data_IF_190499407714
#
_entry.id   IF_190499407714
#
_cell.length_a   1.000
_cell.length_b   1.000
_cell.length_c   1.000
_cell.angle_alpha   90.00
_cell.angle_beta   90.00
_cell.angle_gamma   90.00
#
_symmetry.space_group_name_H-M   'P 1'
#
loop_
_entity.id
_entity.type
_entity.pdbx_description
1 polymer ?
#
# COMPACT_ATOMS: atom_id res chain seq x y z
N UNK A 1 -12.19 19.25 -19.87
CA UNK A 1 -11.89 17.79 -18.73
C UNK A 1 -12.71 17.16 -17.57
N UNK A 2 -13.96 17.43 -17.77
CA UNK A 2 -14.84 17.21 -16.18
C UNK A 2 -14.45 15.95 -15.19
N UNK A 3 -13.22 15.42 -15.43
CA UNK A 3 -12.71 14.28 -14.18
C UNK A 3 -11.85 15.66 -13.38
N UNK A 4 -11.50 16.55 -13.36
CA UNK A 4 -10.70 17.45 -12.45
C UNK A 4 -11.38 18.26 -11.82
N UNK A 5 -12.62 18.62 -11.78
CA UNK A 5 -13.47 19.30 -11.38
C UNK A 5 -14.07 18.44 -9.67
N UNK A 6 -14.32 17.11 -10.12
CA UNK A 6 -15.02 16.19 -9.35
C UNK A 6 -13.76 15.69 -7.92
N UNK A 7 -12.42 15.82 -9.02
CA UNK A 7 -11.45 14.81 -8.09
C UNK A 7 -10.78 15.93 -7.55
N UNK A 8 -10.41 17.28 -7.93
CA UNK A 8 -9.36 17.70 -7.54
C UNK A 8 -8.13 17.73 -7.75
N UNK A 9 -7.26 19.22 -8.23
CA UNK A 9 -6.31 19.30 -9.19
C UNK A 9 -4.99 18.66 -8.13
N UNK A 10 -5.15 19.05 -7.08
CA UNK A 10 -4.17 18.13 -5.70
C UNK A 10 -4.16 16.93 -5.75
N UNK A 11 -5.11 16.28 -6.03
CA UNK A 11 -5.73 14.65 -5.41
C UNK A 11 -5.02 13.94 -6.92
N UNK A 12 -5.46 14.84 -8.22
CA UNK A 12 -5.20 14.05 -9.55
C UNK A 12 -3.58 13.92 -9.47
N UNK A 13 -2.66 15.39 -9.05
CA UNK A 13 -1.21 14.90 -9.28
C UNK A 13 -0.62 14.00 -7.78
N UNK A 14 -1.30 13.92 -6.63
CA UNK A 14 -1.27 12.84 -6.01
C UNK A 14 -1.28 11.71 -6.44
N UNK A 15 -2.25 11.43 -7.44
CA UNK A 15 -2.60 9.89 -8.00
C UNK A 15 -1.64 9.57 -8.62
N UNK A 16 -1.21 10.64 -9.64
CA UNK A 16 -0.27 10.41 -10.98
C UNK A 16 1.19 10.06 -9.78
N UNK A 17 1.37 10.68 -8.80
CA UNK A 17 2.70 10.34 -8.49
C UNK A 17 2.80 9.07 -7.95
N UNK A 18 1.99 8.56 -6.98
CA UNK A 18 1.75 7.47 -6.72
C UNK A 18 1.82 6.21 -7.64
N UNK A 19 0.66 6.28 -8.62
CA UNK A 19 1.03 5.39 -9.79
C UNK A 19 2.25 5.24 -10.06
N UNK A 20 3.09 6.41 -10.46
CA UNK A 20 4.47 6.14 -11.02
C UNK A 20 5.29 5.60 -10.47
N UNK A 21 5.37 5.79 -8.43
CA UNK A 21 5.83 5.17 -7.83
C UNK A 21 5.75 3.52 -7.80
N UNK A 22 4.43 3.20 -7.45
CA UNK A 22 3.89 1.87 -7.93
C UNK A 22 4.10 1.18 -8.94
N UNK A 23 4.30 1.69 -10.32
CA UNK A 23 4.72 0.95 -11.61
C UNK A 23 6.49 0.98 -11.49
N UNK A 24 6.95 2.07 -11.26
CA UNK A 24 8.66 1.54 -11.47
C UNK A 24 9.20 1.61 -10.09
N UNK A 25 8.82 2.00 -8.72
CA UNK A 25 9.51 1.91 -8.08
C UNK A 25 9.20 0.98 -7.09
N UNK A 26 8.08 0.27 -6.93
CA UNK A 26 7.30 -1.23 -6.23
C UNK A 26 8.05 -2.36 -6.87
N UNK A 27 7.78 -2.24 -8.46
CA UNK A 27 8.68 -3.51 -8.53
C UNK A 27 10.34 -4.06 -8.67
N UNK A 28 11.04 -2.42 -7.98
CA UNK A 28 12.39 -2.65 -7.79
C UNK A 28 12.55 -3.44 -6.52
N UNK A 29 11.53 -3.31 -5.38
CA UNK A 29 11.24 -4.13 -4.24
C UNK A 29 11.19 -5.76 -4.84
N UNK A 30 11.97 -6.29 -5.16
CA UNK A 30 11.50 -7.74 -5.95
C UNK A 30 11.25 -8.50 -4.64
N UNK A 31 11.85 -8.40 -3.53
CA UNK A 31 12.12 -9.76 -2.26
C UNK A 31 11.26 -9.06 -1.11
N UNK A 32 10.70 -9.52 -0.33
CA UNK A 32 9.43 -8.93 0.45
C UNK A 32 10.11 -7.93 1.95
N UNK A 33 11.43 -8.76 2.04
CA UNK A 33 11.87 -7.58 3.41
C UNK A 33 12.32 -6.19 2.46
N UNK A 34 12.57 -6.07 1.24
CA UNK A 34 12.93 -4.67 0.51
C UNK A 34 11.53 -4.19 0.54
N UNK A 35 10.00 -5.44 0.05
CA UNK A 35 8.73 -4.42 0.09
C UNK A 35 8.46 -3.83 1.32
N UNK A 36 8.59 -4.15 2.29
CA UNK A 36 8.15 -3.61 3.52
C UNK A 36 8.88 -2.94 4.26
N UNK A 37 10.23 -2.57 4.19
CA UNK A 37 10.72 -1.69 4.38
C UNK A 37 10.31 -0.38 3.70
N UNK A 38 10.13 -0.52 2.35
CA UNK A 38 9.69 0.35 0.99
C UNK A 38 8.34 1.03 1.47
N UNK A 39 7.80 -0.15 2.20
CA UNK A 39 6.09 0.65 2.66
C UNK A 39 6.23 1.31 4.17
N UNK A 40 7.03 0.80 4.82
CA UNK A 40 7.50 1.53 5.98
C UNK A 40 7.92 3.10 5.87
N UNK A 41 9.13 2.80 4.76
CA UNK A 41 9.38 4.60 4.57
C UNK A 41 8.50 5.38 3.54
N UNK A 42 7.34 4.48 2.97
CA UNK A 42 6.41 5.31 2.71
C UNK A 42 5.27 6.12 3.60
N UNK A 43 5.45 5.34 4.87
CA UNK A 43 4.26 5.28 6.11
C UNK A 43 3.49 4.57 6.22
N UNK A 44 3.76 3.64 6.00
CA UNK A 44 2.60 2.23 6.47
C UNK A 44 3.37 1.69 7.95
N UNK A 45 2.65 1.32 9.03
CA UNK A 45 2.89 1.21 10.08
C UNK A 45 2.67 -1.11 10.18
N UNK A 46 4.18 -0.93 9.69
CA UNK A 46 4.30 -2.60 9.63
C UNK A 46 4.98 -3.08 10.75
N UNK A 47 4.32 -4.23 11.61
CA UNK A 47 4.92 -4.82 13.26
C UNK A 47 6.26 -5.01 12.41
N UNK A 48 6.84 -5.99 13.76
CA UNK A 48 8.15 -7.22 13.63
C UNK A 48 7.68 -7.82 12.72
N UNK A 49 8.78 -9.11 11.98
CA UNK A 49 8.68 -10.43 11.40
C UNK A 49 7.28 -10.19 10.41
N UNK A 50 6.76 -9.21 10.07
CA UNK A 50 5.86 -9.37 9.27
C UNK A 50 5.99 -9.36 7.74
N UNK A 51 5.52 -9.92 7.11
CA UNK A 51 6.54 -10.48 5.59
C UNK A 51 4.63 -9.76 4.51
N UNK A 52 5.36 -8.87 3.61
CA UNK A 52 4.30 -8.52 2.52
C UNK A 52 5.10 -8.79 1.30
N UNK A 53 4.03 -9.65 0.28
CA UNK A 53 4.57 -9.95 -1.24
C UNK A 53 4.52 -8.79 -1.62
N UNK A 54 3.93 -8.69 -3.23
CA UNK A 54 3.23 -8.04 -4.12
C UNK A 54 1.99 -7.28 -3.64
N UNK A 55 2.03 -6.29 -3.11
CA UNK A 55 0.45 -5.54 -2.42
C UNK A 55 -0.04 -4.73 -3.86
N UNK A 56 -1.25 -5.13 -4.09
CA UNK A 56 -2.31 -4.25 -4.91
C UNK A 56 -2.30 -3.21 -4.01
N UNK A 57 -2.51 -1.84 -4.64
CA UNK A 57 -2.82 -0.29 -3.53
C UNK A 57 -3.99 0.08 -4.32
N UNK A 58 -5.08 0.55 -4.00
CA UNK A 58 -6.28 1.51 -4.40
C UNK A 58 -6.16 2.69 -4.10
N UNK A 59 -7.20 3.89 -4.40
CA UNK A 59 -7.19 5.02 -3.70
C UNK A 59 -6.16 5.73 -3.08
N UNK A 60 -4.68 5.11 -3.30
CA UNK A 60 -3.38 5.79 -2.36
C UNK A 60 -3.55 7.21 -2.84
N UNK A 61 -4.39 8.00 -3.71
CA UNK A 61 -4.57 9.23 -3.61
C UNK A 61 -5.76 10.01 -2.41
N UNK A 62 -6.20 9.35 -1.85
CA UNK A 62 -6.98 9.62 -0.82
C UNK A 62 -6.71 9.64 0.36
N UNK A 63 -6.09 8.25 1.08
CA UNK A 63 -5.13 7.87 2.71
C UNK A 63 -4.02 8.25 2.28
N UNK A 64 -3.33 7.49 1.64
CA UNK A 64 -2.21 7.15 1.35
C UNK A 64 -1.71 5.81 2.35
N UNK A 65 -0.62 5.73 1.94
CA UNK A 65 0.33 4.75 3.06
C UNK A 65 0.08 4.54 4.44
N UNK A 66 0.08 5.56 4.90
CA UNK A 66 -0.28 6.07 6.51
C UNK A 66 -1.54 5.56 6.77
N UNK A 67 -2.55 5.01 5.90
CA UNK A 67 -3.85 4.29 5.83
C UNK A 67 -3.24 2.75 6.99
N UNK A 68 -2.57 2.13 6.33
CA UNK A 68 -2.05 0.72 6.11
C UNK A 68 -1.55 0.36 7.49
N UNK A 69 -1.85 -0.21 8.69
CA UNK A 69 -1.43 -1.07 9.66
C UNK A 69 -1.92 -2.32 9.75
N UNK A 70 -0.14 -3.13 9.98
CA UNK A 70 -0.09 -4.35 10.06
C UNK A 70 0.55 -4.56 11.30
N UNK A 71 0.04 -5.55 12.67
CA UNK A 71 0.64 -5.90 13.68
C UNK A 71 1.78 -6.79 13.13
N UNK A 72 2.66 -7.57 14.75
CA UNK A 72 3.71 -7.84 14.55
C UNK A 72 3.45 -9.64 13.59
N UNK A 73 4.22 -10.17 13.21
CA UNK A 73 4.14 -11.61 12.67
C UNK A 73 3.02 -11.92 11.71
N UNK A 74 3.00 -10.73 10.60
CA UNK A 74 1.74 -10.99 10.02
C UNK A 74 2.21 -11.52 8.55
N UNK A 75 1.45 -12.12 7.89
CA UNK A 75 2.00 -12.41 6.54
C UNK A 75 1.19 -11.68 5.61
N UNK A 76 1.20 -11.13 4.16
CA UNK A 76 0.40 -10.66 3.05
C UNK A 76 1.03 -11.81 2.11
N UNK A 77 -0.04 -12.31 1.46
CA UNK A 77 0.63 -13.01 0.39
C UNK A 77 0.32 -11.98 -1.04
N UNK A 78 0.86 -12.62 -2.05
CA UNK A 78 0.77 -12.24 -3.46
C UNK A 78 -0.61 -11.30 -3.46
N UNK A 79 -0.56 -10.59 -4.33
CA UNK A 79 -1.77 -9.72 -5.21
C UNK A 79 -2.77 -9.32 -4.30
N UNK A 80 -2.71 -9.52 -3.00
CA UNK A 80 -3.67 -8.94 -1.87
C UNK A 80 -3.99 -7.51 -2.23
N UNK A 81 -5.31 -7.20 -2.52
CA UNK A 81 -5.80 -6.12 -2.77
C UNK A 81 -5.95 -4.49 -1.57
N UNK A 82 -5.54 -3.75 -1.27
CA UNK A 82 -6.03 -3.08 -0.21
C UNK A 82 -6.24 -1.38 -0.57
N UNK A 83 -7.53 -1.36 -0.14
CA UNK A 83 -8.41 -0.13 -0.68
C UNK A 83 -7.91 1.42 0.51
N UNK A 84 -7.05 2.22 0.31
CA UNK A 84 -6.00 2.95 1.24
C UNK A 84 -7.58 4.43 1.23
N UNK A 85 -8.33 4.37 0.52
CA UNK A 85 -9.67 5.49 0.97
C UNK A 85 -9.62 5.47 2.33
N UNK A 86 -9.38 4.37 3.17
CA UNK A 86 -9.89 4.76 4.72
C UNK A 86 -8.60 3.87 5.63
N UNK A 87 -8.40 3.76 6.53
CA UNK A 87 -7.35 3.09 7.53
C UNK A 87 -7.70 1.38 7.58
N UNK A 88 -6.88 0.91 7.21
CA UNK A 88 -6.42 -0.73 7.20
C UNK A 88 -6.22 -0.95 8.68
N UNK A 89 -6.28 -1.95 9.63
CA UNK A 89 -5.65 -2.52 10.47
C UNK A 89 -5.79 -3.67 10.05
N UNK A 90 -4.77 -4.85 10.32
CA UNK A 90 -4.79 -6.21 10.85
C UNK A 90 -3.57 -6.20 11.99
N UNK A 91 -4.34 -6.98 13.09
CA UNK A 91 -4.03 -7.42 14.32
C UNK A 91 -2.53 -8.12 14.18
N UNK A 92 -2.13 -8.56 15.14
CA UNK A 92 -0.87 -9.59 15.47
C UNK A 92 -1.31 -10.57 14.49
N UNK A 93 -0.33 -11.24 14.10
CA UNK A 93 -0.46 -12.80 14.15
C UNK A 93 -1.89 -13.51 12.54
N UNK A 94 -1.75 -12.25 11.97
CA UNK A 94 -3.01 -12.20 10.43
C UNK A 94 -2.14 -12.94 9.56
N UNK A 95 -2.79 -13.88 8.86
CA UNK A 95 -2.37 -14.31 7.58
C UNK A 95 -3.60 -13.74 6.68
N UNK A 96 -2.98 -12.67 5.14
CA UNK A 96 -3.92 -12.78 4.09
C UNK A 96 -3.32 -13.99 3.18
N UNK A 97 -4.15 -15.12 2.65
CA UNK A 97 -3.51 -15.82 1.69
C UNK A 97 -3.62 -14.36 -0.06
N UNK A 98 -3.05 -15.55 -1.03
CA UNK A 98 -2.89 -14.55 -1.82
C UNK A 98 -4.59 -14.20 -2.49
N UNK A 99 -4.58 -12.70 -3.29
CA UNK A 99 -5.86 -12.10 -3.59
C UNK A 99 -6.75 -12.15 -2.78
N UNK A 100 -6.69 -12.17 -1.73
CA UNK A 100 -8.07 -11.19 -0.46
C UNK A 100 -7.72 -9.78 -0.82
#
# INVERSE_FOLDING_TARGET
MKAFRTVGFRRSIRHVLWMAAYTFIYPLLFVSPLRTLGLRLAGAAIGRHSVVMNLRLFNLDRGGLGNLRLGRDCFVGDECLFDMAAPIMLGDQVTLAERV
#
